data_IF_324481048179
#
_entry.id   IF_324481048179
#
_cell.length_a   1.000
_cell.length_b   1.000
_cell.length_c   1.000
_cell.angle_alpha   90.00
_cell.angle_beta   90.00
_cell.angle_gamma   90.00
#
_symmetry.space_group_name_H-M   'P 1'
#
loop_
_entity.id
_entity.type
_entity.pdbx_description
1 polymer ?
#
# COMPACT_ATOMS: atom_id res chain seq x y z
N UNK A 1 29.14 38.45 -59.38
CA UNK A 1 29.46 36.66 -59.08
C UNK A 1 28.81 37.24 -57.59
N UNK A 2 27.34 36.62 -57.23
CA UNK A 2 27.05 36.20 -56.55
C UNK A 2 26.91 35.34 -55.17
N UNK A 3 27.00 35.57 -54.28
CA UNK A 3 27.00 33.87 -53.55
C UNK A 3 25.84 33.72 -52.88
N UNK A 4 25.54 32.48 -52.80
CA UNK A 4 24.05 32.10 -52.74
C UNK A 4 23.89 31.88 -50.98
N UNK A 5 22.37 32.49 -50.47
CA UNK A 5 22.44 32.15 -49.35
C UNK A 5 21.17 30.96 -49.17
N UNK A 6 22.12 29.94 -47.78
CA UNK A 6 21.16 29.24 -47.60
C UNK A 6 20.24 29.76 -46.53
N UNK A 7 18.92 29.27 -46.54
CA UNK A 7 18.09 29.37 -45.91
C UNK A 7 17.34 28.57 -44.75
N UNK A 8 18.24 28.85 -43.57
CA UNK A 8 18.23 27.97 -42.41
C UNK A 8 16.86 27.58 -42.12
N UNK A 9 16.01 26.98 -41.96
CA UNK A 9 14.60 27.09 -41.54
C UNK A 9 15.00 26.12 -39.83
N UNK A 10 14.69 27.54 -39.01
CA UNK A 10 14.43 27.08 -37.43
C UNK A 10 12.92 26.39 -37.31
N UNK A 11 13.30 25.14 -37.43
CA UNK A 11 11.75 24.14 -36.90
C UNK A 11 11.79 24.70 -35.51
N UNK A 12 10.90 25.76 -34.76
CA UNK A 12 10.24 26.08 -33.60
C UNK A 12 9.62 24.71 -32.78
N UNK A 13 9.92 23.84 -32.31
CA UNK A 13 8.96 23.00 -31.31
C UNK A 13 8.39 23.67 -30.65
N UNK A 14 7.12 24.34 -30.42
CA UNK A 14 6.54 24.96 -29.48
C UNK A 14 5.86 23.80 -28.68
N UNK A 15 6.49 23.53 -27.20
CA UNK A 15 5.76 22.23 -26.81
C UNK A 15 4.87 23.51 -25.30
N UNK A 16 3.98 23.37 -26.08
CA UNK A 16 2.95 23.84 -25.47
C UNK A 16 2.65 22.61 -23.62
N UNK A 17 3.16 23.52 -22.81
CA UNK A 17 2.95 22.70 -21.35
C UNK A 17 1.21 22.97 -21.32
N UNK A 18 0.71 21.68 -21.37
CA UNK A 18 -0.80 21.68 -20.77
C UNK A 18 -0.76 21.90 -19.59
N UNK A 19 -0.21 22.92 -18.67
CA UNK A 19 -1.39 22.51 -17.32
C UNK A 19 -2.36 22.03 -16.91
N UNK A 20 -2.58 21.23 -16.39
CA UNK A 20 -3.86 20.44 -16.21
C UNK A 20 -4.15 21.26 -14.84
N UNK A 21 -5.54 21.73 -15.10
CA UNK A 21 -6.10 22.13 -14.16
C UNK A 21 -7.17 20.93 -13.79
N UNK A 22 -7.54 20.80 -11.87
CA UNK A 22 -8.83 19.80 -11.80
C UNK A 22 -9.78 20.46 -12.53
N UNK A 23 -10.54 19.69 -13.42
CA UNK A 23 -11.98 19.85 -13.76
C UNK A 23 -12.80 18.64 -13.74
N UNK A 24 -13.40 19.31 -13.01
CA UNK A 24 -15.02 18.53 -12.57
C UNK A 24 -15.99 18.71 -14.31
N UNK A 25 -15.63 17.95 -15.43
CA UNK A 25 -16.55 18.29 -16.15
C UNK A 25 -18.13 17.81 -15.55
N UNK A 26 -19.02 18.74 -15.46
CA UNK A 26 -20.43 18.60 -15.51
C UNK A 26 -20.67 17.42 -16.10
N UNK A 27 -21.48 16.22 -15.57
CA UNK A 27 -21.97 15.56 -16.36
C UNK A 27 -23.62 16.21 -16.84
N UNK A 28 -23.65 16.60 -18.52
CA UNK A 28 -24.66 16.13 -19.07
C UNK A 28 -25.40 14.69 -18.74
N UNK A 29 -26.56 14.88 -18.43
CA UNK A 29 -27.08 13.34 -18.96
C UNK A 29 -27.19 12.27 -19.64
N UNK A 30 -25.91 12.50 -20.52
CA UNK A 30 -25.29 11.78 -21.58
C UNK A 30 -23.96 11.61 -21.82
N UNK A 31 -23.18 11.77 -20.46
CA UNK A 31 -21.58 10.71 -20.74
C UNK A 31 -21.68 9.44 -20.99
N UNK A 32 -21.19 8.62 -21.88
CA UNK A 32 -20.85 7.64 -22.10
C UNK A 32 -20.19 6.88 -20.72
N UNK A 33 -20.76 6.19 -19.87
CA UNK A 33 -20.20 5.11 -18.82
C UNK A 33 -18.58 4.50 -19.31
N UNK A 34 -17.72 5.01 -19.02
CA UNK A 34 -16.32 4.35 -19.46
C UNK A 34 -17.04 2.64 -19.09
N UNK A 35 -16.64 2.50 -20.76
CA UNK A 35 -16.92 1.26 -21.13
C UNK A 35 -15.86 0.38 -20.92
N UNK A 36 -15.34 0.04 -19.81
CA UNK A 36 -14.16 -1.25 -20.04
C UNK A 36 -14.43 -2.31 -21.22
N UNK A 37 -13.18 -2.21 -21.74
CA UNK A 37 -13.38 -3.39 -22.80
C UNK A 37 -14.38 -4.51 -22.26
N UNK A 38 -15.22 -5.32 -23.33
CA UNK A 38 -15.68 -6.73 -22.89
C UNK A 38 -14.77 -7.27 -22.54
N UNK A 39 -15.18 -8.43 -21.97
CA UNK A 39 -14.21 -9.35 -21.63
C UNK A 39 -13.74 -10.50 -23.26
N UNK A 40 -12.39 -9.96 -23.30
CA UNK A 40 -11.78 -10.15 -24.65
C UNK A 40 -11.18 -11.77 -24.63
N UNK A 41 -10.68 -12.75 -25.46
CA UNK A 41 -10.33 -14.20 -25.16
C UNK A 41 -10.08 -14.74 -24.06
N UNK A 42 -10.62 -15.49 -23.74
CA UNK A 42 -9.89 -16.70 -22.36
C UNK A 42 -8.49 -16.31 -21.98
N UNK A 43 -8.60 -15.61 -20.67
CA UNK A 43 -7.23 -15.42 -20.17
C UNK A 43 -6.41 -16.91 -19.57
N UNK A 44 -5.60 -17.19 -19.90
CA UNK A 44 -4.62 -18.38 -18.90
C UNK A 44 -4.37 -17.43 -18.31
N UNK A 45 -4.77 -17.97 -17.14
CA UNK A 45 -4.11 -17.73 -15.82
C UNK A 45 -2.68 -18.32 -15.84
N UNK A 46 -1.99 -17.09 -15.03
CA UNK A 46 -0.55 -17.69 -14.70
C UNK A 46 -0.84 -18.29 -13.44
N UNK A 47 0.14 -18.97 -13.04
CA UNK A 47 0.01 -19.34 -11.36
C UNK A 47 0.31 -18.78 -10.09
N UNK A 48 0.67 -17.84 -10.43
CA UNK A 48 0.55 -16.31 -10.10
C UNK A 48 -0.23 -15.81 -9.54
N UNK A 49 -1.74 -15.60 -10.70
CA UNK A 49 -2.61 -15.07 -10.37
C UNK A 49 -3.95 -15.74 -9.69
N UNK A 50 -4.77 -14.60 -8.99
CA UNK A 50 -5.22 -14.89 -7.54
C UNK A 50 -7.02 -14.86 -8.58
N UNK A 51 -7.72 -15.81 -8.18
CA UNK A 51 -8.99 -15.44 -8.46
C UNK A 51 -9.60 -14.12 -7.28
N UNK A 52 -10.75 -14.12 -7.35
CA UNK A 52 -11.67 -12.92 -6.57
C UNK A 52 -12.26 -13.89 -5.42
N UNK A 53 -11.98 -15.18 -5.39
CA UNK A 53 -12.28 -16.37 -4.37
C UNK A 53 -11.07 -16.24 -3.07
N UNK A 54 -10.01 -15.86 -3.94
CA UNK A 54 -8.89 -16.32 -3.29
C UNK A 54 -8.32 -14.90 -2.47
N UNK A 55 -8.82 -13.73 -3.21
CA UNK A 55 -8.74 -12.39 -2.17
C UNK A 55 -9.90 -12.41 -1.45
N UNK A 56 -10.99 -12.88 -1.30
CA UNK A 56 -11.66 -12.85 -0.41
C UNK A 56 -11.26 -13.59 1.10
N UNK A 57 -10.52 -14.85 1.03
CA UNK A 57 -10.12 -15.37 1.88
C UNK A 57 -8.89 -15.35 2.67
N UNK A 58 -7.65 -14.24 1.17
CA UNK A 58 -7.00 -13.52 1.75
C UNK A 58 -7.02 -11.56 3.03
N UNK A 59 -8.55 -11.55 2.55
CA UNK A 59 -9.10 -10.19 2.92
C UNK A 59 -9.90 -10.81 4.81
N UNK A 60 -10.23 -11.93 4.76
CA UNK A 60 -10.49 -12.34 6.01
C UNK A 60 -9.72 -13.31 6.71
N UNK A 61 -8.33 -13.54 6.24
CA UNK A 61 -7.03 -13.84 7.11
C UNK A 61 -6.58 -12.59 7.51
N UNK A 62 -6.59 -11.51 6.80
CA UNK A 62 -5.50 -9.71 7.00
C UNK A 62 -6.52 -9.26 8.09
N UNK A 63 -7.99 -9.55 8.05
CA UNK A 63 -8.52 -8.87 9.16
C UNK A 63 -8.85 -9.70 10.59
N UNK A 64 -8.64 -10.71 10.60
CA UNK A 64 -8.59 -12.18 12.01
C UNK A 64 -7.47 -12.00 12.25
N UNK A 65 -6.11 -11.13 11.61
CA UNK A 65 -4.78 -11.00 12.52
C UNK A 65 -4.05 -12.21 12.56
N UNK A 66 -4.41 -13.07 11.46
CA UNK A 66 -3.42 -14.54 11.15
C UNK A 66 -3.62 -15.46 12.47
N UNK A 67 -4.74 -15.06 13.39
CA UNK A 67 -4.96 -16.21 15.09
C UNK A 67 -6.05 -17.49 13.83
N UNK A 68 -5.77 -18.33 14.69
CA UNK A 68 -7.08 -19.34 14.39
C UNK A 68 -8.12 -18.51 15.17
N UNK A 69 -9.33 -18.18 14.35
CA UNK A 69 -10.55 -18.03 14.81
C UNK A 69 -11.20 -19.44 15.64
N UNK A 70 -11.44 -19.22 17.01
CA UNK A 70 -12.46 -19.84 17.53
C UNK A 70 -13.73 -19.60 17.07
N UNK A 71 -14.54 -20.67 16.06
CA UNK A 71 -15.97 -20.14 15.45
C UNK A 71 -16.82 -19.13 16.14
N UNK A 72 -16.88 -18.21 15.07
CA UNK A 72 -17.66 -16.86 15.83
C UNK A 72 -17.55 -15.23 15.14
N UNK A 73 -16.28 -15.11 14.74
CA UNK A 73 -15.62 -13.95 14.46
C UNK A 73 -15.32 -13.64 12.86
N UNK A 74 -15.36 -14.43 11.67
CA UNK A 74 -14.81 -14.14 10.65
C UNK A 74 -15.49 -13.01 9.76
N UNK A 75 -14.71 -12.03 9.57
CA UNK A 75 -14.90 -11.27 8.87
C UNK A 75 -16.01 -11.35 7.63
N UNK A 76 -16.80 -10.27 7.87
CA UNK A 76 -18.00 -10.99 6.94
C UNK A 76 -17.38 -10.43 5.60
N UNK A 77 -17.10 -10.65 4.29
CA UNK A 77 -17.23 -10.57 3.11
C UNK A 77 -18.10 -10.44 2.54
N UNK A 78 -18.86 -8.75 2.14
CA UNK A 78 -20.18 -8.50 1.16
C UNK A 78 -20.02 -9.18 -0.35
N UNK A 79 -19.20 -8.54 -0.93
CA UNK A 79 -18.85 -8.50 -2.30
C UNK A 79 -17.58 -8.69 -2.78
N UNK A 80 -17.30 -8.88 -3.71
CA UNK A 80 -15.80 -8.59 -4.38
C UNK A 80 -15.78 -7.36 -6.22
N UNK A 81 -15.14 -6.67 -6.19
CA UNK A 81 -14.97 -5.78 -6.97
C UNK A 81 -14.16 -5.77 -7.60
N UNK A 82 -13.95 -6.19 -8.92
CA UNK A 82 -13.04 -6.65 -10.18
C UNK A 82 -12.60 -5.16 -10.99
N UNK A 83 -11.09 -4.49 -10.60
CA UNK A 83 -10.75 -3.21 -11.20
C UNK A 83 -9.78 -4.32 -12.17
N UNK A 84 -9.73 -4.13 -13.47
CA UNK A 84 -9.09 -4.13 -14.89
C UNK A 84 -8.13 -3.78 -15.30
N UNK A 85 -6.93 -4.83 -16.07
CA UNK A 85 -5.95 -3.64 -15.97
C UNK A 85 -6.37 -3.23 -18.25
N UNK A 86 -5.46 -2.18 -18.64
CA UNK A 86 -6.12 -2.31 -20.11
C UNK A 86 -5.85 -3.20 -20.83
N UNK A 87 -5.64 -4.49 -21.04
CA UNK A 87 -5.40 -5.69 -21.49
C UNK A 87 -7.08 -6.48 -21.18
N UNK A 88 -7.59 -6.24 -19.73
CA UNK A 88 -8.94 -6.51 -19.34
C UNK A 88 -8.61 -7.66 -18.23
N UNK A 89 -7.33 -8.05 -18.02
CA UNK A 89 -6.96 -8.90 -17.13
C UNK A 89 -7.39 -8.67 -15.70
N UNK A 90 -7.70 -8.93 -14.70
CA UNK A 90 -8.05 -8.60 -13.10
C UNK A 90 -6.33 -8.24 -12.67
N UNK A 91 -6.89 -6.37 -12.23
CA UNK A 91 -5.31 -6.20 -11.74
C UNK A 91 -5.50 -6.17 -10.15
N UNK A 92 -6.50 -5.41 -9.72
CA UNK A 92 -6.87 -5.55 -7.82
C UNK A 92 -8.33 -5.95 -7.82
N UNK A 93 -8.38 -6.36 -6.55
CA UNK A 93 -9.74 -7.03 -6.04
C UNK A 93 -10.08 -6.10 -4.57
N UNK A 94 -10.94 -5.91 -5.45
CA UNK A 94 -11.40 -4.50 -3.92
C UNK A 94 -12.55 -5.54 -3.79
N UNK A 95 -11.93 -5.97 -2.08
CA UNK A 95 -13.28 -6.77 -1.34
C UNK A 95 -13.94 -5.81 -0.16
N UNK A 96 -14.86 -5.76 -0.41
CA UNK A 96 -15.85 -4.87 0.09
C UNK A 96 -16.53 -5.67 1.42
N UNK A 97 -16.26 -4.94 2.74
CA UNK A 97 -16.58 -5.64 4.46
C UNK A 97 -17.38 -5.23 4.46
N UNK A 98 -17.90 -5.40 5.84
CA UNK A 98 -19.07 -5.13 6.40
C UNK A 98 -18.90 -3.49 7.09
N UNK A 99 -17.59 -3.01 7.11
CA UNK A 99 -16.93 -1.96 7.37
C UNK A 99 -15.49 -1.52 6.49
N UNK A 100 -15.57 -0.60 5.46
CA UNK A 100 -14.93 -0.19 4.65
C UNK A 100 -14.32 -1.63 3.89
N UNK A 101 -13.42 -1.24 3.22
CA UNK A 101 -12.95 -2.22 1.98
C UNK A 101 -11.56 -2.59 2.19
N UNK A 102 -10.91 -3.42 1.50
CA UNK A 102 -9.32 -3.97 1.16
C UNK A 102 -9.07 -3.90 -0.20
N UNK A 103 -7.92 -2.95 -0.85
CA UNK A 103 -7.51 -3.70 -2.37
C UNK A 103 -6.41 -5.00 -2.18
N UNK A 104 -6.98 -5.83 -2.94
CA UNK A 104 -5.65 -6.61 -2.80
C UNK A 104 -5.34 -6.90 -4.31
N UNK A 105 -4.06 -7.23 -4.47
CA UNK A 105 -3.14 -7.44 -5.66
C UNK A 105 -4.08 -9.20 -6.72
N UNK A 106 -4.02 -8.93 -7.72
CA UNK A 106 -4.80 -9.79 -8.52
C UNK A 106 -3.35 -11.08 -9.11
N UNK A 107 -2.57 -10.82 -8.53
CA UNK A 107 -1.39 -11.34 -8.92
C UNK A 107 -0.21 -11.49 -7.52
N UNK A 108 0.03 -12.70 -7.29
CA UNK A 108 1.27 -13.15 -6.60
C UNK A 108 2.90 -12.10 -6.24
N UNK A 109 3.13 -11.84 -7.80
CA UNK A 109 4.43 -10.76 -8.19
C UNK A 109 4.08 -9.58 -7.51
N UNK A 110 2.89 -9.47 -6.93
CA UNK A 110 2.85 -7.62 -5.79
C UNK A 110 2.67 -8.01 -4.65
N UNK A 111 2.63 -6.89 -4.04
CA UNK A 111 2.13 -7.22 -2.09
C UNK A 111 0.71 -7.34 -1.95
N UNK A 112 0.17 -8.39 -1.19
CA UNK A 112 -1.10 -8.81 -1.19
C UNK A 112 -1.65 -7.41 -0.59
N UNK A 113 -1.38 -6.88 -0.14
CA UNK A 113 -2.25 -5.94 0.88
C UNK A 113 -1.87 -4.34 0.36
N UNK A 114 -2.43 -3.81 -1.09
CA UNK A 114 -2.87 -2.69 -2.06
C UNK A 114 -2.98 -1.36 -0.70
N UNK A 115 -4.18 -1.38 -0.23
CA UNK A 115 -5.05 -0.63 0.64
C UNK A 115 -5.67 -0.91 2.08
N UNK A 116 -5.85 -0.69 2.69
CA UNK A 116 -6.77 -0.77 3.39
C UNK A 116 -7.68 0.72 4.26
N UNK A 117 -9.00 0.44 3.26
CA UNK A 117 -9.81 1.66 3.57
C UNK A 117 -11.25 1.43 4.97
N UNK A 118 -11.06 2.05 6.18
CA UNK A 118 -11.46 1.92 7.10
C UNK A 118 -13.30 2.02 7.04
N UNK A 119 -13.49 2.96 5.98
CA UNK A 119 -14.74 3.55 5.62
C UNK A 119 -15.58 3.47 4.54
N UNK A 120 -16.99 3.40 3.97
CA UNK A 120 -17.55 3.00 2.76
C UNK A 120 -17.48 1.42 1.92
N UNK A 121 -17.97 1.69 0.68
CA UNK A 121 -18.07 0.07 -0.03
C UNK A 121 -17.16 1.00 -1.28
N UNK A 122 -16.63 0.51 -1.96
CA UNK A 122 -16.03 -0.02 -3.38
C UNK A 122 -16.89 -0.32 -4.45
N UNK A 123 -17.39 0.58 -5.36
CA UNK A 123 -17.90 0.56 -6.19
C UNK A 123 -17.32 1.36 -7.51
N UNK A 124 -17.89 0.13 -9.16
CA UNK A 124 -16.79 1.11 -10.32
C UNK A 124 -17.60 2.41 -10.79
N UNK A 125 -18.98 2.72 -10.34
CA UNK A 125 -19.96 3.95 -10.74
C UNK A 125 -19.53 4.99 -9.60
N UNK A 126 -18.45 4.91 -8.65
CA UNK A 126 -18.27 6.06 -8.19
C UNK A 126 -18.30 7.24 -8.69
N UNK A 127 -18.52 8.38 -7.71
CA UNK A 127 -17.70 9.88 -8.57
C UNK A 127 -16.46 9.76 -8.37
N UNK A 128 -15.60 10.21 -9.50
CA UNK A 128 -13.98 10.22 -9.60
C UNK A 128 -13.43 11.07 -8.46
N UNK A 129 -12.34 10.47 -7.89
CA UNK A 129 -11.66 11.16 -6.81
C UNK A 129 -10.19 10.66 -7.02
N UNK A 130 -8.89 11.00 -6.20
CA UNK A 130 -7.86 10.85 -5.63
C UNK A 130 -7.16 9.46 -5.67
N UNK A 131 -8.48 8.66 -5.44
CA UNK A 131 -8.63 7.47 -5.41
C UNK A 131 -8.00 6.86 -6.79
N UNK A 132 -8.66 7.84 -7.23
CA UNK A 132 -8.75 6.98 -9.30
C UNK A 132 -7.40 7.30 -9.95
N UNK A 133 -6.29 8.00 -9.29
CA UNK A 133 -5.28 8.51 -9.74
C UNK A 133 -4.25 7.41 -8.68
N UNK A 134 -4.47 7.10 -7.82
CA UNK A 134 -3.44 5.83 -7.38
C UNK A 134 -4.08 4.32 -7.46
N UNK A 135 -5.31 4.24 -8.09
CA UNK A 135 -5.71 2.71 -8.60
C UNK A 135 -4.80 2.46 -9.93
N UNK A 136 -4.75 3.99 -10.58
CA UNK A 136 -4.38 3.50 -12.00
C UNK A 136 -2.87 3.29 -11.74
N UNK A 137 -1.80 3.97 -10.94
CA UNK A 137 -0.70 3.55 -10.71
C UNK A 137 -0.87 2.11 -10.22
N UNK A 138 -1.39 1.86 -9.65
CA UNK A 138 -1.33 0.44 -8.70
C UNK A 138 -1.65 -0.69 -10.03
N UNK A 139 -2.64 -0.34 -10.84
CA UNK A 139 -2.68 -1.12 -11.55
C UNK A 139 -1.97 -1.10 -13.05
N UNK A 140 -1.10 0.01 -13.20
CA UNK A 140 0.05 -0.24 -14.34
C UNK A 140 1.56 -0.80 -13.54
N UNK A 141 1.09 -0.58 -12.67
CA UNK A 141 2.27 -1.23 -11.67
C UNK A 141 1.70 -3.11 -11.44
N UNK A 142 0.83 -3.71 -11.24
CA UNK A 142 0.78 -4.76 -11.31
C UNK A 142 0.82 -5.36 -12.99
N UNK A 143 0.32 -4.92 -14.06
CA UNK A 143 0.80 -4.68 -15.50
C UNK A 143 2.25 -5.17 -15.65
N UNK A 144 2.74 -3.92 -15.47
CA UNK A 144 4.57 -3.70 -15.34
C UNK A 144 5.36 -5.43 -14.65
N UNK A 145 4.41 -6.02 -13.55
CA UNK A 145 5.13 -7.29 -12.64
C UNK A 145 4.96 -8.37 -13.16
N UNK A 146 3.69 -8.20 -14.19
CA UNK A 146 3.24 -9.37 -14.90
C UNK A 146 4.21 -9.48 -16.86
N UNK A 147 4.09 -8.61 -16.93
CA UNK A 147 5.22 -8.35 -18.08
C UNK A 147 6.33 -8.31 -18.24
N UNK A 148 7.45 -8.58 -16.75
CA UNK A 148 8.50 -7.93 -16.49
C UNK A 148 9.23 -9.62 -16.02
N UNK A 149 10.43 -10.16 -17.18
CA UNK A 149 10.96 -11.39 -16.66
C UNK A 149 11.69 -11.41 -15.05
N UNK A 150 11.48 -9.67 -14.94
CA UNK A 150 12.12 -9.37 -13.41
C UNK A 150 11.25 -10.00 -12.54
N UNK A 151 11.98 -10.82 -11.59
CA UNK A 151 11.16 -11.52 -10.57
C UNK A 151 10.98 -10.38 -9.39
N UNK A 152 9.94 -9.91 -9.26
CA UNK A 152 9.66 -9.23 -7.75
C UNK A 152 9.23 -10.42 -7.17
N UNK A 153 10.10 -10.48 -6.32
CA UNK A 153 10.06 -11.84 -4.77
C UNK A 153 8.84 -11.23 -4.00
N UNK A 154 7.36 -11.03 -3.99
CA UNK A 154 6.86 -10.86 -3.24
C UNK A 154 6.00 -12.38 -2.80
N UNK A 155 6.79 -13.30 -3.22
CA UNK A 155 5.76 -14.58 -2.60
C UNK A 155 6.05 -14.83 -0.74
N UNK A 156 7.23 -14.17 -0.69
CA UNK A 156 7.20 -14.49 1.04
C UNK A 156 6.11 -14.04 1.88
N UNK A 157 5.70 -12.52 1.03
CA UNK A 157 4.63 -11.45 1.97
C UNK A 157 2.93 -12.23 1.84
N UNK A 158 2.84 -13.48 1.06
CA UNK A 158 1.37 -14.13 0.18
C UNK A 158 1.90 -15.27 1.52
N UNK A 159 2.93 -15.96 2.31
CA UNK A 159 3.04 -16.73 2.94
C UNK A 159 2.22 -16.78 4.26
N UNK A 160 1.62 -16.05 4.77
CA UNK A 160 0.56 -15.68 6.03
C UNK A 160 -1.07 -16.09 4.93
N UNK A 161 -1.53 -15.81 4.13
CA UNK A 161 -2.39 -16.20 3.32
C UNK A 161 -2.78 -17.70 2.74
N UNK A 162 -1.46 -17.95 2.60
CA UNK A 162 -1.77 -19.55 1.64
C UNK A 162 -1.90 -20.44 2.77
N UNK A 163 -2.99 -21.07 2.30
CA UNK A 163 -3.28 -22.32 3.14
C UNK A 163 -2.30 -23.23 3.55
N UNK A 164 -1.27 -22.98 4.84
CA UNK A 164 -0.35 -24.06 5.17
C UNK A 164 -1.11 -25.67 4.99
N UNK A 165 -0.62 -25.96 4.02
CA UNK A 165 -0.33 -27.50 3.76
C UNK A 165 0.15 -28.25 5.10
N UNK A 166 -0.64 -28.83 6.34
CA UNK A 166 0.26 -29.22 7.32
C UNK A 166 1.05 -30.53 6.51
N UNK A 167 2.47 -30.25 7.00
CA UNK A 167 3.53 -31.26 6.65
C UNK A 167 2.42 -32.50 7.04
N UNK A 168 2.53 -33.55 6.33
CA UNK A 168 2.11 -34.68 6.68
C UNK A 168 3.47 -35.44 7.64
N UNK A 169 2.40 -35.57 8.71
CA UNK A 169 3.11 -36.53 9.60
C UNK A 169 4.02 -37.57 9.01
N UNK A 170 5.20 -37.28 8.89
CA UNK A 170 5.94 -38.38 8.12
C UNK A 170 6.17 -39.60 9.69
N UNK A 171 5.80 -40.56 9.86
CA UNK A 171 5.67 -41.05 10.74
C UNK A 171 6.85 -42.29 10.58
N UNK A 172 8.15 -41.51 11.12
CA UNK A 172 9.12 -42.57 11.02
C UNK A 172 9.17 -43.13 12.25
N UNK A 173 9.17 -44.71 12.31
CA UNK A 173 10.04 -45.76 13.53
C UNK A 173 10.75 -45.10 14.12
N UNK A 174 10.72 -44.70 15.35
CA UNK A 174 11.45 -44.54 16.78
C UNK A 174 10.83 -45.23 17.69
N UNK A 175 11.36 -46.15 18.41
CA UNK A 175 10.60 -47.02 19.79
C UNK A 175 10.56 -46.07 21.00
N UNK A 176 10.31 -44.87 21.24
CA UNK A 176 10.91 -44.16 22.67
C UNK A 176 9.45 -43.28 22.42
N UNK A 177 8.41 -44.37 23.42
CA UNK A 177 7.50 -43.23 23.73
C UNK A 177 7.81 -41.65 23.99
N UNK A 178 8.48 -41.45 25.08
CA UNK A 178 9.08 -40.05 25.79
C UNK A 178 9.85 -39.45 24.87
N UNK A 179 10.17 -39.79 23.58
CA UNK A 179 11.12 -38.67 22.87
C UNK A 179 9.78 -38.36 21.73
N UNK A 180 8.63 -38.95 21.36
CA UNK A 180 7.74 -38.78 20.99
C UNK A 180 6.65 -37.27 21.64
N UNK A 181 6.57 -37.91 22.52
CA UNK A 181 5.55 -36.20 23.32
C UNK A 181 6.70 -35.41 23.42
N UNK A 182 7.69 -35.47 23.88
CA UNK A 182 8.56 -34.13 23.96
C UNK A 182 8.56 -33.52 22.63
N UNK A 183 8.94 -34.15 21.63
CA UNK A 183 8.59 -33.56 20.44
C UNK A 183 7.66 -32.90 19.62
N UNK A 184 6.42 -33.99 20.15
CA UNK A 184 5.14 -33.70 19.79
C UNK A 184 4.65 -32.09 20.61
N UNK A 185 4.96 -32.17 22.31
CA UNK A 185 5.01 -30.96 22.88
C UNK A 185 5.80 -29.58 22.14
N UNK A 186 7.15 -29.64 21.43
CA UNK A 186 7.56 -28.93 21.22
C UNK A 186 7.15 -28.49 19.80
N UNK A 187 6.55 -29.20 19.00
CA UNK A 187 5.91 -29.20 17.83
C UNK A 187 4.59 -27.99 17.96
N UNK A 188 3.90 -28.26 18.73
CA UNK A 188 2.71 -28.13 19.23
C UNK A 188 2.81 -26.66 19.88
N UNK A 189 4.16 -26.21 20.57
CA UNK A 189 4.74 -25.26 20.84
C UNK A 189 4.76 -24.39 19.52
N UNK A 190 5.63 -24.49 18.57
CA UNK A 190 6.08 -23.94 17.66
C UNK A 190 5.09 -23.60 17.02
N UNK A 191 4.08 -24.64 16.49
CA UNK A 191 2.87 -24.37 15.53
C UNK A 191 1.69 -22.92 16.07
N UNK A 192 1.61 -23.21 17.92
CA UNK A 192 0.71 -22.34 18.33
C UNK A 192 1.37 -21.02 18.24
N UNK A 193 2.64 -20.63 18.11
CA UNK A 193 3.58 -19.36 17.87
C UNK A 193 3.13 -19.41 16.28
N UNK A 194 2.64 -20.00 15.42
CA UNK A 194 2.70 -19.76 13.75
C UNK A 194 3.65 -19.88 13.35
N UNK A 195 4.87 -20.82 13.27
CA UNK A 195 6.12 -21.89 12.90
C UNK A 195 6.02 -23.09 12.01
N UNK A 196 6.43 -23.37 11.07
CA UNK A 196 6.42 -24.27 10.07
C UNK A 196 7.89 -25.03 10.58
N UNK A 197 7.68 -26.33 10.72
CA UNK A 197 9.00 -27.16 11.60
C UNK A 197 9.61 -27.60 10.58
N UNK A 198 10.63 -27.70 9.79
CA UNK A 198 11.74 -28.92 9.09
C UNK A 198 12.27 -29.55 9.70
N UNK A 199 12.73 -30.97 9.43
CA UNK A 199 13.83 -31.65 9.70
C UNK A 199 15.00 -31.02 8.89
N UNK A 200 16.31 -30.92 9.90
CA UNK A 200 17.60 -30.29 9.28
C UNK A 200 18.25 -31.33 7.90
N UNK A 201 17.35 -31.96 7.74
CA UNK A 201 17.93 -32.56 6.63
C UNK A 201 16.83 -32.73 5.25
N UNK A 202 15.70 -31.25 4.77
CA UNK A 202 15.42 -30.79 4.45
C UNK A 202 15.32 -29.13 4.92
N UNK A 203 16.07 -28.95 3.49
CA UNK A 203 16.05 -27.85 3.56
C UNK A 203 14.62 -26.65 3.15
N UNK A 204 14.60 -25.86 3.94
CA UNK A 204 12.89 -24.73 3.65
C UNK A 204 13.15 -24.08 2.53
N UNK A 205 12.60 -24.48 1.43
CA UNK A 205 12.70 -23.68 -0.18
C UNK A 205 13.11 -22.46 -0.39
N UNK A 206 12.71 -21.46 0.70
CA UNK A 206 13.23 -19.97 0.53
C UNK A 206 14.74 -19.67 1.50
N UNK A 207 15.01 -20.62 2.24
CA UNK A 207 16.11 -20.48 2.83
C UNK A 207 17.34 -20.42 2.22
N UNK A 208 18.35 -19.48 2.54
CA UNK A 208 19.54 -19.06 1.53
C UNK A 208 20.35 -20.61 1.59
N UNK A 209 20.56 -20.77 0.83
CA UNK A 209 21.94 -21.63 0.91
C UNK A 209 23.39 -22.02 1.41
N UNK A 210 23.43 -20.59 1.81
CA UNK A 210 24.84 -20.66 2.91
C UNK A 210 24.33 -20.38 4.00
N UNK A 211 23.10 -19.81 4.59
CA UNK A 211 22.11 -20.16 6.10
C UNK A 211 22.26 -21.18 6.49
N UNK A 212 21.65 -21.95 5.74
CA UNK A 212 21.47 -23.50 5.65
C UNK A 212 22.69 -24.28 5.42
N UNK A 213 23.70 -24.42 5.12
CA UNK A 213 24.96 -24.77 5.07
C UNK A 213 25.69 -24.42 6.09
N UNK A 214 25.50 -23.33 6.77
CA UNK A 214 25.86 -22.82 8.26
C UNK A 214 25.13 -23.76 9.24
N UNK A 215 23.57 -23.97 9.09
CA UNK A 215 23.27 -24.57 9.96
C UNK A 215 23.38 -26.27 10.05
N UNK A 216 24.42 -26.57 8.80
CA UNK A 216 24.50 -28.27 9.41
C UNK A 216 25.64 -28.22 9.71
N UNK A 217 26.31 -26.91 9.39
CA UNK A 217 27.73 -27.07 9.93
C UNK A 217 27.44 -26.95 11.53
N UNK A 218 26.69 -25.85 12.04
CA UNK A 218 26.52 -25.17 13.51
C UNK A 218 25.97 -26.95 14.21
N UNK A 219 25.37 -27.73 13.57
CA UNK A 219 24.98 -29.46 14.23
C UNK A 219 26.11 -29.80 13.97
N UNK A 220 26.60 -30.02 13.42
CA UNK A 220 27.38 -31.07 13.23
C UNK A 220 28.68 -30.73 14.37
N UNK A 221 29.20 -29.58 14.20
CA UNK A 221 30.31 -29.02 15.16
C UNK A 221 30.21 -29.02 16.52
N UNK A 222 29.05 -29.03 16.89
CA UNK A 222 29.12 -29.41 18.59
C UNK A 222 28.61 -31.05 19.13
N UNK A 223 29.99 -31.98 18.81
CA UNK A 223 30.68 -32.74 19.23
C UNK A 223 29.53 -33.14 20.49
N UNK A 224 29.53 -31.99 21.36
CA UNK A 224 28.79 -32.49 23.04
C UNK A 224 27.47 -32.61 23.11
N UNK A 225 26.73 -32.72 21.54
CA UNK A 225 25.41 -32.75 21.71
C UNK A 225 24.97 -34.25 21.33
N UNK A 226 25.67 -34.79 20.07
CA UNK A 226 25.19 -35.62 19.24
C UNK A 226 26.43 -36.76 19.01
N UNK A 227 26.28 -38.19 19.15
CA UNK A 227 27.27 -38.93 18.98
C UNK A 227 28.06 -39.34 17.54
N UNK A 228 27.26 -38.71 16.42
CA UNK A 228 27.52 -38.94 15.28
C UNK A 228 26.95 -37.37 14.10
N UNK A 229 27.35 -37.33 13.41
CA UNK A 229 26.84 -36.62 12.48
C UNK A 229 25.19 -37.01 11.80
N UNK A 230 24.83 -37.95 11.54
CA UNK A 230 24.01 -38.50 11.22
C UNK A 230 22.71 -38.48 11.78
N UNK A 231 22.84 -38.31 13.39
CA UNK A 231 21.86 -38.37 14.82
C UNK A 231 21.16 -36.72 14.47
N UNK A 232 22.95 -36.28 14.18
CA UNK A 232 22.48 -34.36 14.20
C UNK A 232 21.39 -34.17 12.88
N UNK A 233 21.54 -34.35 11.87
CA UNK A 233 20.76 -34.28 10.86
C UNK A 233 19.57 -34.58 11.11
N UNK A 234 19.11 -35.90 11.67
CA UNK A 234 17.63 -36.52 12.20
C UNK A 234 17.17 -35.85 13.53
N UNK A 235 17.38 -35.19 14.37
CA UNK A 235 17.46 -34.88 15.67
C UNK A 235 17.41 -33.03 15.06
N UNK A 236 17.84 -32.62 14.06
CA UNK A 236 17.86 -31.13 13.80
C UNK A 236 16.55 -30.76 13.52
N UNK A 237 15.95 -29.75 14.19
CA UNK A 237 14.76 -28.79 13.60
C UNK A 237 15.10 -27.86 13.12
N UNK A 238 14.82 -27.41 12.09
CA UNK A 238 14.69 -25.74 11.72
C UNK A 238 12.75 -25.41 11.33
N UNK A 239 13.20 -24.57 12.62
CA UNK A 239 11.82 -23.57 12.59
C UNK A 239 11.40 -22.50 11.24
N UNK A 240 10.93 -22.36 10.74
CA UNK A 240 10.45 -21.04 10.03
C UNK A 240 9.14 -20.45 10.37
N UNK A 241 9.93 -18.79 10.52
CA UNK A 241 8.43 -18.21 11.06
C UNK A 241 8.44 -16.60 10.04
N UNK A 242 7.88 -16.45 9.53
CA UNK A 242 6.99 -14.88 9.17
C UNK A 242 6.93 -14.23 10.38
N UNK A 243 7.57 -12.65 10.60
CA UNK A 243 7.32 -11.64 10.53
C UNK A 243 7.19 -10.62 10.05
N UNK A 244 6.25 -9.33 10.59
CA UNK A 244 5.87 -7.97 10.08
C UNK A 244 6.35 -7.09 11.12
N UNK A 245 7.03 -6.38 11.33
CA UNK A 245 7.01 -5.21 12.52
C UNK A 245 6.67 -3.95 11.42
N UNK A 246 5.77 -2.87 12.36
CA UNK A 246 5.88 -1.97 11.42
C UNK A 246 5.59 -0.41 12.77
N UNK A 247 6.02 0.77 11.90
CA UNK A 247 5.77 2.08 12.47
C UNK A 247 4.87 2.56 12.23
N UNK A 248 3.72 3.03 12.69
CA UNK A 248 2.61 4.00 12.36
C UNK A 248 2.03 5.34 13.00
N UNK A 249 2.23 6.36 12.16
CA UNK A 249 2.57 7.90 12.25
C UNK A 249 0.66 8.46 11.61
N UNK A 250 0.11 9.38 12.66
CA UNK A 250 -0.99 9.38 11.88
C UNK A 250 -2.11 8.46 12.21
N UNK A 251 -3.42 8.94 11.24
CA UNK A 251 -3.43 10.07 10.67
C UNK A 251 -3.67 11.68 11.31
N UNK A 252 -3.11 12.15 10.71
CA UNK A 252 -2.77 13.32 11.78
C UNK A 252 -4.38 14.35 11.56
N UNK A 253 -4.76 14.08 10.55
CA UNK A 253 -6.13 15.28 10.08
C UNK A 253 -7.13 14.50 10.73
N UNK A 254 -7.75 15.31 11.47
CA UNK A 254 -9.34 15.15 12.40
C UNK A 254 -10.32 15.34 11.27
N UNK A 255 -9.93 16.11 10.35
CA UNK A 255 -11.08 16.94 9.32
C UNK A 255 -11.60 16.00 8.12
N UNK A 256 -13.00 16.22 8.21
CA UNK A 256 -13.88 14.99 6.90
C UNK A 256 -14.58 16.36 6.20
N UNK A 257 -13.85 17.24 5.84
CA UNK A 257 -14.74 17.91 4.64
C UNK A 257 -14.30 17.49 3.39
N UNK A 258 -15.46 18.37 2.81
CA UNK A 258 -15.85 18.00 1.05
C UNK A 258 -16.14 19.01 0.75
N UNK A 259 -16.37 19.24 -0.86
CA UNK A 259 -16.13 19.98 -1.81
C UNK A 259 -18.06 20.95 -1.71
N UNK A 260 -18.66 20.05 -1.51
CA UNK A 260 -20.15 20.38 -1.48
C UNK A 260 -21.02 20.07 -0.23
N UNK A 261 -22.33 19.71 0.00
CA UNK A 261 -23.31 19.21 0.92
C UNK A 261 -23.57 20.54 2.14
N UNK A 262 -23.24 21.66 2.22
CA UNK A 262 -23.31 22.55 2.73
C UNK A 262 -21.98 23.40 3.23
N UNK A 263 -20.61 22.54 3.19
CA UNK A 263 -19.39 23.69 2.78
C UNK A 263 -19.24 24.56 1.82
N UNK A 264 -20.05 24.62 0.50
CA UNK A 264 -20.06 25.72 -0.25
C UNK A 264 -21.38 26.48 0.18
N UNK A 265 -21.92 26.30 1.61
CA UNK A 265 -23.32 26.64 1.38
C UNK A 265 -23.40 28.74 1.13
N UNK A 266 -22.28 29.42 1.14
CA UNK A 266 -22.06 30.74 0.89
C UNK A 266 -22.14 30.80 -1.06
N UNK A 267 -22.23 29.88 -2.08
CA UNK A 267 -22.07 30.05 -3.08
C UNK A 267 -23.67 29.99 -3.40
N UNK A 268 -23.89 31.09 -4.82
CA UNK A 268 -25.44 30.94 -5.12
C UNK A 268 -25.82 29.49 -5.95
N UNK A 269 -24.86 29.29 -6.74
CA UNK A 269 -25.00 27.77 -7.28
C UNK A 269 -24.82 26.96 -6.13
N UNK A 270 -25.69 25.86 -5.44
CA UNK A 270 -25.27 24.95 -4.75
C UNK A 270 -24.56 23.90 -5.10
N UNK A 271 -24.56 23.43 -6.61
CA UNK A 271 -23.83 22.07 -7.50
C UNK A 271 -22.58 22.92 -7.96
N UNK A 272 -21.92 24.08 -7.21
CA UNK A 272 -20.49 24.58 -7.81
C UNK A 272 -19.73 23.88 -6.50
N UNK A 273 -19.11 22.96 -6.71
CA UNK A 273 -17.65 22.96 -6.08
C UNK A 273 -16.77 24.11 -5.79
N UNK A 274 -15.82 23.45 -4.21
CA UNK A 274 -15.22 24.45 -3.32
C UNK A 274 -14.03 23.97 -4.40
N UNK A 275 -13.72 22.94 -4.68
CA UNK A 275 -12.62 22.56 -5.44
C UNK A 275 -11.22 21.40 -4.32
N UNK A 276 -11.03 20.48 -4.84
CA UNK A 276 -10.42 19.56 -4.17
C UNK A 276 -8.78 20.44 -3.75
N UNK A 277 -8.61 21.31 -4.23
CA UNK A 277 -7.23 22.20 -3.82
C UNK A 277 -8.28 23.02 -2.94
N UNK A 278 -8.78 23.47 -3.07
CA UNK A 278 -9.37 24.33 -1.67
C UNK A 278 -9.46 23.37 -0.68
N UNK A 279 -10.22 22.27 -0.52
CA UNK A 279 -10.17 21.25 0.48
C UNK A 279 -8.86 20.82 0.74
N UNK A 280 -8.19 20.57 0.31
CA UNK A 280 -6.78 20.18 0.85
C UNK A 280 -5.83 21.37 1.64
N UNK A 281 -5.86 22.54 0.72
CA UNK A 281 -4.85 23.61 1.66
C UNK A 281 -5.69 23.52 3.29
N UNK A 282 -7.48 23.90 2.91
CA UNK A 282 -7.91 24.00 4.04
C UNK A 282 -7.79 23.22 5.23
N UNK A 283 -8.29 21.90 5.12
CA UNK A 283 -7.60 20.98 5.73
C UNK A 283 -6.02 20.88 6.22
N UNK A 284 -5.25 21.16 5.38
CA UNK A 284 -3.41 21.56 6.12
C UNK A 284 -3.61 22.71 7.36
N UNK A 285 -4.07 24.24 6.83
CA UNK A 285 -3.96 25.32 7.39
C UNK A 285 -4.55 24.56 9.13
N UNK A 286 -6.09 24.55 9.11
CA UNK A 286 -6.54 23.62 10.02
C UNK A 286 -6.17 22.78 10.84
N UNK A 287 -5.30 21.75 10.54
CA UNK A 287 -4.21 21.07 11.06
C UNK A 287 -3.20 22.16 11.57
N UNK A 288 -2.70 22.93 11.33
CA UNK A 288 -1.46 23.56 12.06
C UNK A 288 -2.11 24.79 12.39
N UNK A 289 -3.38 25.32 12.31
CA UNK A 289 -4.15 26.29 12.90
C UNK A 289 -3.66 28.02 12.83
N UNK A 290 -2.60 27.47 11.58
CA UNK A 290 -2.12 28.89 10.97
C UNK A 290 -2.58 29.62 10.29
N UNK A 291 -2.91 30.94 9.88
CA UNK A 291 -2.48 32.01 11.14
C UNK A 291 -3.64 31.80 11.90
N UNK A 292 -4.09 32.09 13.00
CA UNK A 292 -4.13 32.27 14.78
C UNK A 292 -5.57 32.93 14.04
N UNK A 293 -5.79 33.97 13.11
CA UNK A 293 -6.75 34.96 13.79
C UNK A 293 -8.02 34.25 12.65
N UNK A 294 -8.02 33.16 12.27
CA UNK A 294 -9.28 32.26 11.63
C UNK A 294 -10.29 31.48 12.53
N UNK A 295 -10.09 31.38 13.52
CA UNK A 295 -11.14 31.08 14.95
C UNK A 295 -10.89 29.76 14.67
N UNK A 296 -9.87 28.95 14.47
CA UNK A 296 -9.57 27.74 14.40
C UNK A 296 -10.78 26.56 15.20
N UNK A 297 -11.00 26.97 16.24
CA UNK A 297 -11.71 26.35 17.41
C UNK A 297 -13.15 26.52 16.86
N UNK A 298 -13.74 27.23 16.37
CA UNK A 298 -14.98 27.24 15.82
C UNK A 298 -15.54 26.12 14.63
N UNK A 299 -14.04 25.71 13.82
CA UNK A 299 -14.15 24.93 12.88
C UNK A 299 -14.64 23.29 13.14
N UNK A 300 -15.68 23.14 12.73
CA UNK A 300 -15.76 21.35 12.79
C UNK A 300 -15.38 20.80 12.04
N UNK A 301 -14.98 19.22 12.56
CA UNK A 301 -14.21 18.42 11.91
C UNK A 301 -15.16 17.55 10.79
N UNK A 302 -16.51 17.30 10.99
CA UNK A 302 -17.35 16.93 9.80
C UNK A 302 -18.42 17.16 9.63
N UNK A 303 -18.89 18.61 9.98
CA UNK A 303 -19.92 19.21 9.44
C UNK A 303 -19.47 20.59 8.91
N UNK A 304 -20.75 21.30 8.68
CA UNK A 304 -20.16 22.69 7.75
C UNK A 304 -20.79 24.13 9.42
N UNK A 305 -20.51 24.53 9.44
CA UNK A 305 -21.03 26.08 9.81
C UNK A 305 -20.59 27.13 9.37
N UNK A 306 -20.88 28.17 9.59
CA UNK A 306 -20.59 29.88 9.04
C UNK A 306 -19.06 29.80 9.44
N UNK A 307 -18.52 29.74 10.00
CA UNK A 307 -17.22 30.10 10.39
C UNK A 307 -16.42 29.21 9.47
N UNK A 308 -16.41 27.96 8.89
CA UNK A 308 -15.97 27.21 8.04
C UNK A 308 -16.48 27.50 6.71
N UNK A 309 -18.01 27.50 6.52
CA UNK A 309 -17.77 28.03 5.26
C UNK A 309 -17.42 29.54 4.43
N UNK A 310 -17.63 30.26 5.65
CA UNK A 310 -16.47 31.93 4.93
C UNK A 310 -15.23 31.35 5.01
N UNK A 311 -14.30 30.59 5.76
CA UNK A 311 -13.08 30.39 5.37
C UNK A 311 -12.89 29.80 3.88
N UNK A 312 -13.77 28.40 4.25
CA UNK A 312 -13.73 27.89 2.37
C UNK A 312 -13.80 28.79 1.22
N UNK A 313 -14.96 29.73 1.48
CA UNK A 313 -15.24 30.53 0.06
C UNK A 313 -14.47 31.58 -0.01
N UNK A 314 -13.59 32.35 1.23
CA UNK A 314 -12.18 33.04 1.08
C UNK A 314 -11.30 32.46 0.39
N UNK A 315 -10.57 31.15 0.44
CA UNK A 315 -9.59 30.00 0.11
C UNK A 315 -9.80 30.13 -1.11
N UNK A 316 -11.15 29.52 -1.58
CA UNK A 316 -11.62 29.15 -3.14
C UNK A 316 -11.52 30.63 -3.84
N UNK A 317 -12.12 31.60 -3.69
CA UNK A 317 -11.12 33.03 -4.14
C UNK A 317 -9.61 33.43 -4.44
N UNK A 318 -9.11 33.02 -3.47
CA UNK A 318 -7.76 32.98 -3.21
C UNK A 318 -6.92 32.03 -4.35
N UNK A 319 -7.44 30.97 -4.14
CA UNK A 319 -7.13 29.93 -4.74
C UNK A 319 -7.13 30.07 -6.37
N UNK A 320 -7.62 31.36 -6.89
CA UNK A 320 -8.39 30.64 -8.50
C UNK A 320 -9.68 29.93 -8.90
N UNK A 321 -9.99 29.01 -7.98
CA UNK A 321 -10.54 27.86 -8.30
C UNK A 321 -11.65 28.47 -9.42
N UNK A 322 -11.81 27.47 -10.51
CA UNK A 322 -12.81 27.91 -11.53
C UNK A 322 -13.99 27.22 -11.08
N UNK A 323 -15.36 28.28 -11.83
CA UNK A 323 -16.29 26.97 -11.07
C UNK A 323 -16.74 25.83 -11.51
N UNK A 324 -15.99 25.17 -12.04
CA UNK A 324 -15.89 23.68 -12.02
C UNK A 324 -14.92 23.13 -11.07
N UNK A 325 -14.42 24.07 -10.06
CA UNK A 325 -13.76 23.42 -9.20
C UNK A 325 -12.20 23.13 -9.39
N UNK A 326 -11.73 23.94 -10.42
CA UNK A 326 -10.43 23.36 -10.65
C UNK A 326 -9.11 24.66 -10.65
N UNK A 327 -7.94 24.50 -10.14
CA UNK A 327 -7.25 25.39 -9.63
C UNK A 327 -5.93 24.08 -9.73
N UNK A 328 -4.29 24.59 -9.62
CA UNK A 328 -3.22 23.87 -9.61
C UNK A 328 -2.54 24.21 -7.83
N UNK A 329 -1.06 23.45 -7.97
CA UNK A 329 -0.51 23.48 -7.09
C UNK A 329 0.32 24.71 -7.09
N UNK A 330 0.36 25.46 -8.01
CA UNK A 330 1.24 26.43 -7.80
C UNK A 330 -0.04 27.80 -7.09
N UNK A 331 -0.90 27.68 -7.22
CA UNK A 331 -1.62 28.51 -6.54
C UNK A 331 -1.81 28.08 -5.19
N UNK A 332 -1.98 26.86 -4.73
CA UNK A 332 -2.10 26.52 -3.32
C UNK A 332 -0.43 26.85 -2.57
N UNK A 333 0.97 26.69 -3.52
CA UNK A 333 1.74 27.50 -2.69
C UNK A 333 1.87 28.73 -2.87
N UNK A 334 1.38 29.30 -3.50
CA UNK A 334 1.15 31.03 -3.29
C UNK A 334 0.35 31.59 -2.54
N UNK A 335 -0.96 30.52 -2.19
CA UNK A 335 -1.61 31.17 -0.81
C UNK A 335 -1.32 30.74 0.34
N UNK A 336 -0.19 29.76 0.40
CA UNK A 336 -0.24 29.19 1.53
C UNK A 336 1.07 30.02 2.13
N UNK A 337 2.06 30.48 1.14
CA UNK A 337 3.00 31.15 1.31
C UNK A 337 2.37 32.77 1.50
N UNK A 338 1.77 33.11 0.92
CA UNK A 338 0.92 34.77 1.38
C UNK A 338 0.55 34.56 2.84
N UNK A 339 0.49 33.38 3.80
CA UNK A 339 -0.33 33.28 5.08
C UNK A 339 0.71 32.93 6.25
N UNK A 340 2.02 33.36 5.35
CA UNK A 340 3.50 32.83 6.16
C UNK A 340 4.06 31.32 6.11
N UNK A 341 3.67 30.34 5.23
CA UNK A 341 3.62 29.22 5.44
C UNK A 341 4.95 28.73 4.40
N UNK A 342 5.86 28.10 4.79
CA UNK A 342 7.68 27.96 4.12
C UNK A 342 7.12 26.81 3.27
N UNK A 343 6.81 26.50 1.76
CA UNK A 343 6.27 25.69 0.94
C UNK A 343 7.80 25.54 0.18
N UNK A 344 7.76 24.51 -0.30
CA UNK A 344 8.72 23.63 -1.11
C UNK A 344 7.92 22.72 -2.37
N UNK A 345 7.21 23.03 -3.79
CA UNK A 345 7.42 22.22 -4.82
C UNK A 345 8.18 20.94 -5.23
N UNK A 346 7.62 19.82 -5.31
CA UNK A 346 8.45 18.87 -5.60
C UNK A 346 7.72 17.82 -6.62
N UNK A 347 8.07 17.00 -7.49
CA UNK A 347 7.82 15.63 -7.69
C UNK A 347 7.37 15.04 -6.84
N UNK A 348 6.64 14.14 -6.69
CA UNK A 348 6.14 12.73 -5.37
C UNK A 348 7.66 12.23 -5.50
N UNK A 349 8.01 11.92 -3.88
CA UNK A 349 8.96 11.04 -3.84
C UNK A 349 8.39 10.36 -2.18
N UNK A 350 8.78 9.23 -2.25
CA UNK A 350 7.65 8.37 -1.22
C UNK A 350 9.01 8.58 0.40
N UNK A 351 10.28 8.51 -0.09
CA UNK A 351 11.02 9.34 1.23
C UNK A 351 11.03 10.19 1.52
N UNK A 352 10.98 11.18 0.94
CA UNK A 352 10.73 12.94 1.33
C UNK A 352 9.33 12.94 2.30
N UNK A 353 8.05 12.01 1.82
CA UNK A 353 7.11 12.01 1.82
C UNK A 353 6.86 11.49 3.28
N UNK A 354 7.90 10.32 3.44
CA UNK A 354 7.74 9.27 4.74
C UNK A 354 8.78 10.11 5.65
N UNK A 355 9.40 11.27 5.17
CA UNK A 355 10.25 11.80 6.01
C UNK A 355 9.74 12.84 7.10
N UNK A 356 8.28 13.38 5.81
CA UNK A 356 7.62 14.92 6.63
C UNK A 356 6.37 14.21 7.40
N UNK A 357 6.13 13.32 7.36
CA UNK A 357 5.45 12.74 8.26
C UNK A 357 6.07 11.74 9.86
N UNK A 358 6.64 11.47 9.19
CA UNK A 358 8.13 11.07 10.66
C UNK A 358 8.28 12.56 11.39
N UNK A 359 8.21 13.48 11.11
CA UNK A 359 7.88 14.93 11.35
C UNK A 359 6.63 15.12 11.88
N UNK A 360 5.58 14.75 11.82
CA UNK A 360 4.35 15.28 12.07
C UNK A 360 3.93 16.37 10.88
N UNK A 361 4.94 16.26 9.96
CA UNK A 361 4.31 17.44 8.81
C UNK A 361 3.30 16.84 7.48
N UNK A 362 2.24 16.81 7.80
CA UNK A 362 1.72 16.11 6.64
C UNK A 362 1.82 16.82 5.07
N UNK A 363 1.10 16.65 4.37
CA UNK A 363 1.65 16.52 2.71
C UNK A 363 0.71 17.03 2.10
N UNK A 364 0.39 18.07 1.15
CA UNK A 364 -0.48 18.12 -0.24
C UNK A 364 0.29 17.51 -0.97
N UNK A 365 -0.46 16.49 -1.59
CA UNK A 365 -0.14 15.77 -2.97
C UNK A 365 -1.65 16.25 -3.87
N UNK A 366 -0.60 16.47 -5.25
CA UNK A 366 -1.68 16.20 -6.55
C UNK A 366 -1.21 15.65 -7.06
N UNK A 367 -2.11 14.76 -7.96
CA UNK A 367 -2.27 13.80 -9.13
C UNK A 367 -2.88 14.14 -10.61
N UNK A 368 -2.72 13.37 -11.67
CA UNK A 368 -3.66 13.44 -12.25
C UNK A 368 -4.14 11.95 -13.52
N UNK A 369 -5.16 11.66 -13.32
CA UNK A 369 -5.48 10.50 -14.34
C UNK A 369 -5.63 10.61 -15.82
N UNK A 370 -4.82 10.62 -15.82
CA UNK A 370 -4.17 10.54 -17.70
C UNK A 370 -5.84 10.37 -18.75
N UNK A 371 -6.19 8.71 -18.53
CA UNK A 371 -7.52 8.35 -18.72
C UNK A 371 -8.52 9.37 -19.10
N UNK A 372 -8.53 10.17 -18.41
CA UNK A 372 -9.69 10.85 -17.73
C UNK A 372 -9.27 12.22 -17.80
N UNK A 373 -8.52 12.60 -17.91
CA UNK A 373 -7.97 13.66 -17.86
C UNK A 373 -7.95 14.72 -17.13
N UNK A 374 -8.68 13.67 -15.45
CA UNK A 374 -8.66 14.30 -14.60
C UNK A 374 -7.88 14.33 -13.07
N UNK A 375 -7.66 15.61 -12.57
CA UNK A 375 -6.75 15.89 -11.61
C UNK A 375 -7.72 15.87 -10.27
N UNK A 376 -6.65 15.66 -9.60
CA UNK A 376 -7.30 15.44 -8.06
C UNK A 376 -6.03 15.95 -6.97
N UNK A 377 -6.66 17.01 -5.74
CA UNK A 377 -5.54 17.25 -4.99
C UNK A 377 -5.81 16.62 -3.40
N UNK A 378 -5.28 15.96 -2.64
CA UNK A 378 -5.27 15.31 -1.29
C UNK A 378 -4.41 15.74 -0.36
N UNK A 379 -4.19 15.16 0.81
CA UNK A 379 -3.52 15.36 2.18
C UNK A 379 -2.97 13.95 2.45
N UNK A 380 -1.67 13.76 2.31
CA UNK A 380 -1.16 12.66 3.10
C UNK A 380 -0.99 13.02 4.49
N UNK A 381 -1.33 12.35 5.36
CA UNK A 381 -1.72 12.78 7.14
C UNK A 381 -0.58 11.65 7.45
N UNK A 382 -0.56 10.58 6.97
CA UNK A 382 0.02 9.14 8.20
C UNK A 382 0.81 8.27 7.22
N UNK A 383 1.79 7.81 7.80
CA UNK A 383 2.88 7.32 7.15
C UNK A 383 2.39 5.69 8.39
N UNK A 384 2.22 4.44 7.33
CA UNK A 384 3.26 2.89 8.18
C UNK A 384 3.97 1.93 7.70
N UNK A 385 5.22 1.78 8.11
CA UNK A 385 6.44 1.29 7.16
C UNK A 385 5.76 0.31 7.98
N UNK A 386 6.19 -0.91 7.43
CA UNK A 386 5.97 -2.56 7.45
C UNK A 386 7.19 -2.79 6.94
N UNK A 387 7.83 -4.10 7.25
CA UNK A 387 9.05 -4.43 7.30
C UNK A 387 8.85 -6.17 7.52
N UNK A 388 9.11 -6.61 6.62
CA UNK A 388 8.71 -7.99 6.55
C UNK A 388 10.26 -8.97 6.62
N UNK A 389 10.10 -9.90 7.22
CA UNK A 389 11.30 -11.11 7.22
C UNK A 389 10.58 -12.09 7.49
N UNK A 390 11.42 -13.41 7.25
CA UNK A 390 11.46 -14.80 7.47
C UNK A 390 12.48 -14.82 8.75
N UNK A 391 12.35 -15.56 9.87
CA UNK A 391 13.29 -16.16 10.58
C UNK A 391 13.38 -17.68 10.70
N UNK A 392 14.33 -17.96 10.18
CA UNK A 392 15.00 -18.93 10.34
C UNK A 392 15.46 -19.69 11.59
N UNK A 393 15.08 -20.80 12.59
CA UNK A 393 15.84 -21.03 13.71
C UNK A 393 16.25 -22.85 14.09
N UNK A 394 17.40 -22.78 14.21
CA UNK A 394 17.81 -24.13 13.91
C UNK A 394 17.73 -24.77 15.52
N UNK A 395 17.24 -25.96 15.79
CA UNK A 395 17.09 -26.52 17.34
C UNK A 395 17.37 -27.78 17.15
N UNK A 396 18.37 -28.27 18.37
CA UNK A 396 18.61 -29.11 18.66
C UNK A 396 18.50 -30.05 19.87
N UNK A 397 17.93 -31.35 20.12
CA UNK A 397 17.71 -32.22 20.78
C UNK A 397 18.90 -31.89 21.83
N UNK A 398 18.26 -31.66 23.02
CA UNK A 398 19.45 -31.96 24.34
C UNK A 398 19.19 -32.54 24.87
N UNK A 399 19.41 -34.46 24.94
CA UNK A 399 19.60 -35.58 25.52
C UNK A 399 20.33 -35.51 27.23
N UNK A 400 21.12 -34.65 27.33
CA UNK A 400 22.22 -34.34 28.25
C UNK A 400 21.56 -34.49 30.17
N UNK A 401 19.99 -34.19 29.36
CA UNK A 401 19.13 -34.15 31.20
C UNK A 401 18.27 -34.67 31.83
N UNK A 402 17.75 -34.98 32.85
CA UNK A 402 16.02 -35.53 33.39
C UNK A 402 15.43 -35.61 32.43
N UNK A 403 15.16 -34.46 31.59
CA UNK A 403 14.12 -34.59 30.58
C UNK A 403 14.89 -33.56 29.27
N UNK A 404 15.17 -34.19 28.49
CA UNK A 404 15.81 -33.80 27.04
C UNK A 404 14.85 -32.52 26.79
N UNK A 405 14.84 -31.63 26.04
CA UNK A 405 14.81 -30.22 25.64
C UNK A 405 15.07 -29.78 24.24
N UNK A 406 14.87 -28.83 23.35
CA UNK A 406 15.29 -28.07 22.09
C UNK A 406 16.00 -27.05 22.80
N UNK A 407 17.22 -27.16 22.15
CA UNK A 407 18.02 -25.68 22.50
C UNK A 407 18.27 -24.78 21.18
N UNK A 408 18.00 -23.73 21.17
CA UNK A 408 18.15 -22.92 19.96
C UNK A 408 19.88 -22.74 19.47
N UNK A 409 20.51 -23.40 18.35
CA UNK A 409 21.74 -23.62 18.40
C UNK A 409 22.32 -21.83 17.23
N UNK A 410 20.95 -21.95 16.34
CA UNK A 410 21.61 -20.72 15.55
C UNK A 410 20.50 -19.72 15.09
N UNK A 411 20.75 -18.68 14.55
CA UNK A 411 19.33 -18.57 13.91
C UNK A 411 19.49 -17.54 12.48
N UNK A 412 18.46 -17.47 11.55
CA UNK A 412 19.04 -16.26 10.16
C UNK A 412 17.63 -15.51 10.08
N UNK A 413 17.77 -14.36 9.52
CA UNK A 413 16.75 -13.71 8.96
C UNK A 413 16.92 -12.84 7.58
N UNK A 414 16.04 -13.35 7.16
CA UNK A 414 16.12 -13.23 5.14
C UNK A 414 15.06 -11.84 5.55
N UNK A 415 15.06 -10.88 5.14
CA UNK A 415 14.60 -9.65 4.76
C UNK A 415 13.76 -9.42 3.51
N UNK A 416 12.38 -9.58 3.20
CA UNK A 416 11.81 -9.44 2.22
C UNK A 416 11.64 -8.45 1.88
N UNK A 417 10.97 -7.58 2.24
CA UNK A 417 10.51 -5.96 1.82
C UNK A 417 10.54 -5.21 3.01
N UNK A 418 10.81 -3.93 2.89
CA UNK A 418 10.31 -2.89 3.66
C UNK A 418 9.04 -1.79 2.80
N UNK A 419 8.11 -2.26 3.06
CA UNK A 419 7.00 -1.43 2.52
C UNK A 419 5.87 -0.25 3.15
N UNK A 420 6.00 0.89 2.71
CA UNK A 420 5.49 1.77 3.40
C UNK A 420 4.03 2.23 3.06
N UNK A 421 3.03 2.27 4.25
CA UNK A 421 1.69 2.33 3.33
C UNK A 421 1.17 4.21 4.36
N UNK A 422 0.70 5.59 2.85
CA UNK A 422 0.72 6.47 3.50
C UNK A 422 -1.09 6.51 3.77
N UNK A 423 -1.49 6.98 4.54
CA UNK A 423 -2.53 7.55 5.09
C UNK A 423 -3.02 8.76 3.88
N UNK A 424 -4.31 8.87 3.11
CA UNK A 424 -4.86 9.74 2.18
C UNK A 424 -6.14 9.89 3.01
N UNK A 425 -5.86 11.43 2.83
CA UNK A 425 -7.18 12.34 3.28
C UNK A 425 -7.99 12.93 1.71
N UNK A 426 -8.67 12.30 1.40
CA UNK A 426 -9.38 12.61 -0.27
C UNK A 426 -9.68 14.21 -0.16
N UNK A 427 -10.54 14.32 0.78
CA UNK A 427 -11.06 15.69 1.05
C UNK A 427 -12.72 15.58 0.53
N UNK A 428 -13.28 13.92 0.68
CA UNK A 428 -14.62 13.99 0.20
C UNK A 428 -15.43 13.55 1.08
N UNK A 429 -15.78 14.02 2.31
CA UNK A 429 -16.43 13.78 3.81
C UNK A 429 -15.68 12.51 4.68
N UNK A 430 -14.75 12.66 4.31
CA UNK A 430 -14.07 11.40 4.83
C UNK A 430 -14.14 9.85 4.36
N UNK A 431 -14.81 10.32 2.63
CA UNK A 431 -15.16 9.10 2.57
C UNK A 431 -13.98 8.03 1.35
N UNK A 432 -13.57 7.19 1.36
CA UNK A 432 -12.46 6.50 1.02
C UNK A 432 -10.91 6.61 1.82
N UNK A 433 -11.21 7.15 2.51
CA UNK A 433 -10.01 8.05 3.25
C UNK A 433 -9.39 6.13 3.73
N UNK A 434 -7.70 6.51 3.90
CA UNK A 434 -7.78 4.79 4.47
C UNK A 434 -6.12 4.74 3.73
N UNK A 435 -5.13 3.81 4.25
CA UNK A 435 -3.72 3.06 4.20
C UNK A 435 -3.26 3.08 2.70
N UNK A 436 -2.53 3.38 2.13
CA UNK A 436 -2.10 2.81 0.50
C UNK A 436 -1.36 2.65 0.58
N UNK A 437 -0.54 1.49 -0.42
CA UNK A 437 0.82 0.89 -0.39
C UNK A 437 0.98 1.73 -1.35
N UNK A 438 2.55 2.85 -1.10
CA UNK A 438 3.22 3.54 -2.29
C UNK A 438 4.05 2.75 -3.08
N UNK A 439 3.01 2.49 -4.05
CA UNK A 439 3.57 2.00 -5.47
C UNK A 439 4.93 2.13 -5.83
N UNK A 440 5.50 2.54 -5.02
CA UNK A 440 7.33 3.14 -5.75
C UNK A 440 8.25 1.68 -6.29
N UNK A 441 7.44 1.10 -7.35
CA UNK A 441 8.45 -0.15 -7.89
C UNK A 441 9.37 0.62 -8.50
N UNK A 442 10.82 0.82 -8.35
CA UNK A 442 11.63 0.73 -9.41
C UNK A 442 11.68 -0.58 -10.08
N UNK A 443 11.51 -0.95 -11.29
CA UNK A 443 12.54 -2.50 -11.42
C UNK A 443 13.00 -1.96 -12.77
N UNK A 444 13.76 -2.88 -13.16
CA UNK A 444 14.54 -3.06 -14.00
C UNK A 444 14.64 -4.03 -15.26
N UNK A 445 13.94 -2.71 -16.44
CA UNK A 445 13.18 -3.97 -17.39
C UNK A 445 14.35 -4.96 -18.11
N UNK A 446 13.90 -5.20 -19.31
CA UNK A 446 15.08 -6.17 -20.00
C UNK A 446 15.86 -5.74 -20.57
N UNK A 447 16.06 -4.47 -20.62
CA UNK A 447 17.29 -3.82 -21.06
C UNK A 447 18.17 -2.77 -19.78
N UNK A 448 17.72 -3.74 -18.59
CA UNK A 448 18.15 -2.96 -17.44
C UNK A 448 18.10 -1.67 -17.01
N UNK A 449 17.30 -1.12 -17.70
CA UNK A 449 16.97 0.22 -17.13
C UNK A 449 15.66 0.10 -15.74
N UNK A 450 15.93 1.25 -15.12
CA UNK A 450 15.10 1.67 -14.10
C UNK A 450 13.58 2.22 -14.65
N UNK A 451 12.54 1.55 -14.87
CA UNK A 451 11.40 2.18 -14.68
C UNK A 451 10.16 2.44 -13.46
N UNK A 452 9.82 3.60 -13.87
CA UNK A 452 9.86 4.45 -12.28
C UNK A 452 8.41 5.13 -12.80
N UNK A 453 7.60 4.35 -12.61
CA UNK A 453 5.68 4.53 -12.71
C UNK A 453 4.95 5.68 -12.10
N UNK A 454 5.84 6.27 -10.95
CA UNK A 454 4.97 7.09 -10.24
C UNK A 454 4.94 8.63 -10.25
N UNK A 455 5.30 8.57 -12.23
CA UNK A 455 5.76 10.06 -12.49
C UNK A 455 4.51 11.36 -12.72
N UNK A 456 3.26 10.80 -12.04
CA UNK A 456 2.72 11.89 -12.37
C UNK A 456 2.17 12.85 -10.97
N UNK A 457 2.32 12.32 -9.71
CA UNK A 457 2.31 12.91 -9.08
C UNK A 457 3.29 14.05 -8.51
N UNK A 458 2.92 15.11 -7.80
CA UNK A 458 3.60 16.44 -7.15
C UNK A 458 3.41 16.12 -5.61
N UNK A 459 4.38 17.09 -4.94
CA UNK A 459 4.18 16.94 -3.87
C UNK A 459 4.18 18.60 -3.00
N UNK A 460 3.49 19.22 -2.16
CA UNK A 460 4.15 20.27 -1.94
C UNK A 460 3.90 20.16 -0.43
N UNK A 461 5.22 19.91 -0.32
CA UNK A 461 6.14 20.33 1.39
C UNK A 461 6.06 21.49 2.69
N UNK A 462 5.44 21.34 3.66
CA UNK A 462 5.27 22.52 4.25
C UNK A 462 6.28 22.26 5.16
N UNK A 463 7.75 23.16 5.75
CA UNK A 463 8.67 22.96 6.27
C UNK A 463 8.83 23.97 7.42
N UNK A 464 7.71 25.22 7.78
CA UNK A 464 7.65 26.23 8.56
C UNK A 464 6.42 27.16 8.49
N UNK A 465 5.61 27.37 9.22
CA UNK A 465 4.57 28.13 9.85
C UNK A 465 4.84 29.73 10.92
#
# INVERSE_FOLDING_TARGET
>A
MKPNKTLFGAFVISVTLIIGACQQTELSDSAPTPSFPAPAAEFVADDSDLSAGDAAAVARIFRNGNRPTRAGSDAVVRNVVTIRDAAGRPAIYAVNLQEGYLLISATKRCYPILAQIDRGTFTLDREPSGLDVVLQEMTETIEAARDSAAVFDCRSAWLPYEERTRPERVQTRMTDDEFYDIQNEWYGKWFAEGADTYRLASKPDEMPEDAYQRFCETAIGDDAWVDTPYNCMESGVITVKYHESGTKKGPFLTTKWGQRKGYNALFENKDQPLGCVTIAVGQLMRYYQHPAYFGWSDMPDETSNTTLTSFLTQLHGELRVTDGGSSNIDHAKRVLESYGYSCSKRSHNASTVYTMLNSNLPVYTQGQDKPRDVGHAWVVDGSNSITAYTEYKLYALNNGLPRPWYVELDSERVYHSQNVFFHMNWGQYGLYNGWFLDTKISFKNNKNEICNYSSNRKDLLITDF
#
